data_IF_091604933877
#
_entry.id   IF_091604933877
#
_cell.length_a   1.000
_cell.length_b   1.000
_cell.length_c   1.000
_cell.angle_alpha   90.00
_cell.angle_beta   90.00
_cell.angle_gamma   90.00
#
_symmetry.space_group_name_H-M   'P 1'
#
loop_
_entity.id
_entity.type
_entity.pdbx_description
1 polymer ?
#
# COMPACT_ATOMS: atom_id res chain seq x y z
N UNK A 1 16.20 -26.88 -16.88
CA UNK A 1 15.11 -27.88 -17.06
C UNK A 1 14.02 -27.71 -15.71
N UNK A 2 15.11 -26.86 -14.75
CA UNK A 2 14.00 -26.95 -13.33
C UNK A 2 13.17 -25.89 -13.37
N UNK A 3 13.08 -24.68 -14.06
CA UNK A 3 12.41 -23.81 -14.23
C UNK A 3 10.84 -24.27 -14.69
N UNK A 4 11.00 -24.75 -15.52
CA UNK A 4 9.32 -25.59 -15.99
C UNK A 4 8.69 -26.50 -14.71
N UNK A 5 9.77 -27.24 -13.84
CA UNK A 5 8.84 -27.95 -12.87
C UNK A 5 8.90 -27.23 -11.82
N UNK A 6 8.63 -26.37 -10.92
CA UNK A 6 8.75 -25.44 -10.21
C UNK A 6 7.30 -24.59 -10.92
N UNK A 7 7.26 -24.22 -11.75
CA UNK A 7 5.92 -23.78 -12.41
C UNK A 7 5.22 -24.12 -12.43
N UNK A 8 5.44 -25.16 -12.98
CA UNK A 8 3.56 -26.50 -12.96
C UNK A 8 3.47 -26.98 -11.80
N UNK A 9 4.43 -27.13 -10.71
CA UNK A 9 3.94 -27.39 -9.22
C UNK A 9 3.29 -26.22 -8.49
N UNK A 10 3.47 -24.94 -8.66
CA UNK A 10 3.35 -23.67 -8.16
C UNK A 10 1.66 -23.89 -8.96
N UNK A 11 1.73 -23.78 -9.99
CA UNK A 11 0.43 -24.08 -10.69
C UNK A 11 -0.85 -24.62 -9.92
N UNK A 12 -0.40 -26.27 -10.10
CA UNK A 12 -1.17 -27.13 -9.57
C UNK A 12 -1.67 -26.94 -7.76
N UNK A 13 -0.82 -26.32 -7.36
CA UNK A 13 -1.01 -25.73 -5.76
C UNK A 13 -1.75 -24.72 -6.14
N UNK A 14 -2.09 -23.53 -6.93
CA UNK A 14 -3.03 -22.39 -7.11
C UNK A 14 -4.70 -22.94 -7.33
N UNK A 15 -3.95 -23.85 -8.44
CA UNK A 15 -5.55 -24.41 -9.04
C UNK A 15 -6.35 -25.23 -7.88
N UNK A 16 -5.33 -26.12 -7.23
CA UNK A 16 -6.18 -27.02 -6.04
C UNK A 16 -6.56 -26.05 -4.67
N UNK A 17 -6.04 -25.13 -4.62
CA UNK A 17 -6.75 -23.97 -3.77
C UNK A 17 -7.84 -23.04 -4.44
N UNK A 18 -7.70 -22.99 -5.82
CA UNK A 18 -8.74 -22.33 -6.14
C UNK A 18 -10.09 -23.37 -6.30
N UNK A 19 -9.85 -24.20 -6.43
CA UNK A 19 -11.36 -25.35 -5.94
C UNK A 19 -11.55 -25.78 -4.67
N UNK A 20 -10.49 -25.54 -3.71
CA UNK A 20 -11.07 -25.35 -2.11
C UNK A 20 -11.51 -24.06 -1.52
N UNK A 21 -11.56 -23.11 -2.34
CA UNK A 21 -12.62 -21.88 -2.59
C UNK A 21 -13.89 -22.08 -3.56
N UNK A 22 -14.01 -23.12 -4.00
CA UNK A 22 -15.66 -23.45 -4.70
C UNK A 22 -16.89 -22.87 -4.21
N UNK A 23 -16.89 -22.74 -2.47
CA UNK A 23 -18.34 -22.55 -1.82
C UNK A 23 -17.91 -21.23 -1.47
N UNK A 24 -17.11 -20.22 -1.97
CA UNK A 24 -16.97 -18.64 -2.00
C UNK A 24 -17.75 -17.54 -3.55
N UNK A 25 -17.04 -18.82 -4.56
CA UNK A 25 -17.31 -18.63 -5.80
C UNK A 25 -18.15 -18.88 -7.04
N UNK A 26 -18.83 -17.86 -7.50
CA UNK A 26 -19.82 -18.41 -8.49
C UNK A 26 -19.27 -19.77 -9.71
N UNK A 27 -20.25 -20.58 -9.89
CA UNK A 27 -20.30 -21.50 -11.02
C UNK A 27 -20.03 -20.86 -12.10
N UNK A 28 -18.91 -21.65 -12.55
CA UNK A 28 -18.07 -21.05 -13.93
C UNK A 28 -16.88 -21.46 -14.58
N UNK A 29 -16.11 -21.37 -15.45
CA UNK A 29 -15.20 -20.62 -15.90
C UNK A 29 -13.95 -19.88 -15.11
N UNK A 30 -13.21 -20.20 -14.79
CA UNK A 30 -11.92 -18.97 -13.97
C UNK A 30 -10.72 -19.29 -15.14
N UNK A 31 -10.03 -18.92 -15.15
CA UNK A 31 -8.58 -18.63 -15.32
C UNK A 31 -7.83 -17.51 -14.81
N UNK A 32 -6.52 -18.29 -14.84
CA UNK A 32 -5.32 -17.18 -14.01
C UNK A 32 -4.52 -16.19 -15.08
N UNK A 33 -4.23 -15.15 -14.29
CA UNK A 33 -3.35 -14.16 -14.56
C UNK A 33 -2.28 -14.97 -14.93
N UNK A 34 -0.87 -14.24 -15.59
CA UNK A 34 0.35 -14.11 -15.65
C UNK A 34 1.04 -14.87 -14.80
N UNK A 35 0.55 -14.35 -13.54
CA UNK A 35 1.35 -14.40 -12.44
C UNK A 35 1.13 -15.43 -11.32
N UNK A 36 0.19 -15.96 -11.94
CA UNK A 36 -1.19 -16.74 -10.60
C UNK A 36 -1.22 -16.38 -9.19
N UNK A 37 -1.56 -14.84 -9.75
CA UNK A 37 -1.90 -13.71 -8.45
C UNK A 37 -3.43 -13.96 -8.55
N UNK A 38 -4.19 -13.71 -9.32
CA UNK A 38 -5.46 -13.69 -9.61
C UNK A 38 -6.26 -14.73 -10.50
N UNK A 39 -6.97 -15.00 -9.55
CA UNK A 39 -7.99 -15.89 -10.62
C UNK A 39 -9.29 -14.98 -11.07
N UNK A 40 -10.11 -15.23 -12.04
CA UNK A 40 -11.30 -14.46 -12.49
C UNK A 40 -12.43 -15.00 -13.14
N UNK A 41 -13.38 -14.92 -13.48
CA UNK A 41 -14.31 -15.87 -14.07
C UNK A 41 -14.67 -15.41 -15.37
N UNK A 42 -14.11 -16.32 -16.63
CA UNK A 42 -14.09 -15.67 -18.05
C UNK A 42 -15.35 -14.92 -18.72
N UNK A 43 -16.49 -14.55 -18.22
CA UNK A 43 -17.47 -14.08 -18.74
C UNK A 43 -17.32 -12.24 -17.74
N UNK A 44 -16.04 -12.34 -17.27
CA UNK A 44 -16.12 -10.79 -16.64
C UNK A 44 -14.60 -10.27 -16.96
N UNK A 45 -13.96 -9.92 -18.39
CA UNK A 45 -12.85 -9.85 -18.54
C UNK A 45 -12.61 -7.95 -18.38
N UNK A 46 -13.93 -7.35 -18.25
CA UNK A 46 -13.55 -6.03 -18.25
C UNK A 46 -13.73 -5.25 -16.87
N UNK A 47 -13.07 -6.11 -15.91
CA UNK A 47 -13.89 -5.52 -14.60
C UNK A 47 -12.59 -5.01 -14.34
N UNK A 48 -12.48 -3.50 -13.66
CA UNK A 48 -10.97 -2.61 -13.59
C UNK A 48 -10.09 -3.61 -13.12
N UNK A 49 -10.26 -4.20 -11.95
CA UNK A 49 -9.17 -5.06 -11.31
C UNK A 49 -8.50 -5.95 -12.52
N UNK A 50 -8.75 -6.10 -13.21
CA UNK A 50 -8.76 -7.26 -14.32
C UNK A 50 -7.83 -6.98 -15.80
N UNK A 51 -8.49 -5.85 -16.44
CA UNK A 51 -7.21 -4.64 -16.73
C UNK A 51 -6.09 -4.43 -16.33
N UNK A 52 -5.97 -3.83 -15.20
CA UNK A 52 -4.68 -3.76 -14.60
C UNK A 52 -2.87 -4.91 -14.80
N UNK A 53 -4.16 -6.02 -15.11
CA UNK A 53 -2.80 -7.49 -15.07
C UNK A 53 -2.56 -7.73 -16.40
N UNK A 54 -1.32 -8.24 -16.92
CA UNK A 54 -1.37 -9.17 -18.08
C UNK A 54 -1.95 -9.98 -18.40
N UNK A 55 -2.45 -10.30 -19.20
CA UNK A 55 -3.73 -11.53 -19.69
C UNK A 55 -2.42 -12.16 -20.45
N UNK A 56 -2.62 -13.85 -19.76
CA UNK A 56 -1.48 -14.91 -20.90
C UNK A 56 -2.55 -15.28 -21.94
N UNK A 57 -1.78 -15.09 -22.82
CA UNK A 57 -1.80 -15.35 -24.48
C UNK A 57 -2.81 -16.53 -24.25
N UNK A 58 -4.36 -16.23 -25.01
CA UNK A 58 -5.25 -17.51 -24.84
C UNK A 58 -4.92 -19.29 -25.34
N UNK A 59 -3.58 -19.62 -25.55
CA UNK A 59 -3.21 -21.02 -25.55
C UNK A 59 -1.98 -21.16 -24.38
N UNK A 60 -1.76 -20.26 -23.39
CA UNK A 60 -1.48 -20.18 -21.72
C UNK A 60 -2.26 -20.37 -20.94
N UNK A 61 -3.30 -20.33 -21.03
CA UNK A 61 -4.26 -20.14 -19.93
C UNK A 61 -5.20 -21.15 -19.78
N UNK A 62 -4.57 -21.11 -18.44
CA UNK A 62 -5.28 -22.69 -17.59
C UNK A 62 -6.31 -22.06 -16.82
N UNK A 63 -7.43 -23.14 -17.69
CA UNK A 63 -9.11 -23.46 -17.48
C UNK A 63 -9.04 -23.99 -16.42
N UNK A 64 -9.87 -23.61 -15.19
CA UNK A 64 -10.36 -24.17 -14.17
C UNK A 64 -12.04 -24.13 -13.71
N UNK A 65 -12.57 -25.44 -13.99
CA UNK A 65 -14.57 -24.70 -13.91
C UNK A 65 -14.34 -25.16 -12.57
N UNK A 66 -15.18 -24.51 -12.29
CA UNK A 66 -15.91 -24.30 -10.65
C UNK A 66 -17.75 -24.75 -11.06
N UNK A 67 -17.43 -26.43 -10.19
CA UNK A 67 -19.51 -26.21 -9.86
C UNK A 67 -19.24 -27.01 -7.99
N UNK A 68 -19.97 -26.04 -7.45
CA UNK A 68 -20.37 -26.45 -6.29
C UNK A 68 -22.02 -26.13 -6.31
N UNK A 69 -22.50 -27.67 -5.71
CA UNK A 69 -24.12 -27.92 -5.68
C UNK A 69 -24.76 -26.99 -4.73
N UNK A 70 -23.92 -26.72 -3.59
CA UNK A 70 -24.63 -26.72 -2.41
C UNK A 70 -24.75 -24.84 -2.28
N UNK A 71 -25.07 -24.47 -1.20
CA UNK A 71 -25.46 -23.06 -0.88
C UNK A 71 -23.64 -22.19 -0.84
N UNK A 72 -23.54 -21.14 -1.37
CA UNK A 72 -22.37 -20.70 -1.57
C UNK A 72 -22.34 -19.68 -0.41
N UNK A 73 -21.38 -19.63 0.53
CA UNK A 73 -20.68 -18.61 1.78
C UNK A 73 -20.96 -17.58 1.12
N UNK A 74 -20.12 -17.33 -0.30
CA UNK A 74 -19.99 -15.71 -1.08
C UNK A 74 -20.16 -16.19 -2.08
N UNK A 75 -20.65 -15.31 -3.13
CA UNK A 75 -20.42 -14.97 -4.77
C UNK A 75 -19.53 -14.56 -5.20
N UNK A 76 -18.31 -14.68 -5.33
CA UNK A 76 -16.77 -14.48 -5.48
C UNK A 76 -16.62 -14.33 -7.31
N UNK A 77 -16.40 -13.47 -8.28
CA UNK A 77 -16.37 -13.73 -9.34
C UNK A 77 -14.82 -13.92 -10.15
N UNK A 78 -14.11 -13.24 -8.70
CA UNK A 78 -12.19 -12.86 -8.68
C UNK A 78 -12.13 -13.20 -7.57
N UNK A 79 -10.86 -13.80 -7.54
CA UNK A 79 -10.03 -14.38 -6.26
C UNK A 79 -8.59 -13.52 -6.40
N UNK A 80 -8.19 -13.13 -5.70
CA UNK A 80 -6.21 -12.59 -5.29
C UNK A 80 -5.99 -13.35 -3.84
N UNK A 81 -5.05 -13.98 -4.40
CA UNK A 81 -3.62 -14.39 -3.50
C UNK A 81 -3.03 -13.23 -2.98
N UNK A 82 -2.79 -12.69 -1.42
CA UNK A 82 -1.94 -11.82 -1.78
C UNK A 82 -0.92 -12.20 -1.27
N UNK A 83 0.04 -11.04 -1.02
CA UNK A 83 1.12 -11.49 -0.93
C UNK A 83 1.79 -12.24 0.91
N UNK A 84 0.73 -11.04 1.76
CA UNK A 84 0.99 -11.58 3.09
C UNK A 84 0.10 -12.99 3.60
N UNK A 85 -0.31 -13.56 2.18
CA UNK A 85 -1.32 -15.55 2.53
C UNK A 85 -2.57 -15.10 2.58
N UNK A 86 -2.97 -13.52 2.78
CA UNK A 86 -4.25 -13.11 2.79
C UNK A 86 -5.13 -13.59 1.45
N UNK A 87 -6.63 -14.20 1.09
CA UNK A 87 -7.22 -13.91 0.12
C UNK A 87 -8.55 -13.48 -0.12
N UNK A 88 -8.12 -12.33 -1.01
CA UNK A 88 -9.50 -11.52 -1.45
C UNK A 88 -10.29 -11.86 -2.23
N UNK A 89 -11.68 -12.28 -2.11
CA UNK A 89 -12.34 -12.81 -3.02
C UNK A 89 -13.46 -11.66 -3.04
N UNK A 90 -13.94 -10.83 -4.79
CA UNK A 90 -14.42 -10.04 -5.24
C UNK A 90 -16.20 -10.68 -5.63
N UNK A 91 -17.06 -10.09 -5.13
CA UNK A 91 -18.35 -9.70 -6.34
C UNK A 91 -18.47 -8.39 -6.59
N UNK A 92 -19.71 -8.34 -7.37
CA UNK A 92 -19.84 -6.77 -7.35
C UNK A 92 -19.82 -5.51 -6.77
N UNK A 93 -20.09 -6.19 -5.60
CA UNK A 93 -20.81 -5.34 -4.06
C UNK A 93 -20.05 -5.24 -3.38
N UNK A 94 -19.22 -6.19 -2.88
CA UNK A 94 -18.51 -7.12 -1.98
C UNK A 94 -17.24 -7.42 -1.78
N UNK A 95 -16.27 -7.27 -0.77
CA UNK A 95 -15.09 -7.92 -0.60
C UNK A 95 -14.88 -8.85 0.28
N UNK A 96 -14.98 -9.97 0.05
CA UNK A 96 -14.37 -11.08 1.65
C UNK A 96 -13.02 -11.18 1.45
N UNK A 97 -12.29 -10.89 2.29
CA UNK A 97 -11.09 -11.26 2.96
C UNK A 97 -10.62 -12.15 3.69
N UNK A 98 -10.55 -13.43 3.36
CA UNK A 98 -9.91 -14.54 4.43
C UNK A 98 -8.68 -13.90 4.94
N UNK A 99 -8.34 -13.62 6.35
CA UNK A 99 -7.02 -13.51 6.74
C UNK A 99 -5.79 -14.93 6.44
N UNK A 100 -5.21 -14.54 6.58
CA UNK A 100 -3.92 -16.04 6.64
C UNK A 100 -3.87 -16.20 8.41
N UNK A 101 -4.04 -15.52 9.35
CA UNK A 101 -4.41 -15.62 10.41
C UNK A 101 -4.79 -14.30 11.34
N UNK A 102 -4.65 -14.53 12.50
CA UNK A 102 -5.73 -14.62 13.58
C UNK A 102 -4.99 -12.94 14.20
N UNK A 103 -3.81 -12.66 13.30
CA UNK A 103 -3.20 -11.45 13.30
C UNK A 103 -3.49 -10.20 12.62
N UNK A 104 -3.30 -10.81 11.15
CA UNK A 104 -4.34 -9.99 10.16
C UNK A 104 -5.13 -9.96 10.65
N UNK A 105 -5.70 -11.12 10.72
CA UNK A 105 -7.46 -10.11 11.06
C UNK A 105 -7.70 -9.27 12.08
N UNK A 106 -7.16 -9.41 13.48
CA UNK A 106 -6.90 -8.43 14.26
C UNK A 106 -7.02 -6.90 13.69
N UNK A 107 -5.50 -6.95 13.38
CA UNK A 107 -4.97 -5.56 12.44
C UNK A 107 -5.72 -4.86 11.66
N UNK A 108 -6.24 -5.79 10.67
CA UNK A 108 -7.54 -5.37 9.82
C UNK A 108 -8.65 -4.21 10.48
N UNK A 109 -9.09 -5.13 11.42
CA UNK A 109 -9.73 -4.26 12.76
C UNK A 109 -9.61 -2.98 13.22
N UNK A 110 -8.90 -3.52 13.91
CA UNK A 110 -8.10 -1.91 14.50
C UNK A 110 -7.65 -1.03 13.66
N UNK A 111 -7.21 -1.35 12.60
CA UNK A 111 -6.62 -0.44 11.14
C UNK A 111 -7.99 0.52 10.82
N UNK A 112 -9.23 -0.71 10.73
CA UNK A 112 -10.21 0.19 10.31
C UNK A 112 -11.52 0.91 10.96
N UNK A 113 -11.47 0.60 12.64
CA UNK A 113 -11.79 1.44 13.55
C UNK A 113 -11.08 2.66 14.04
N UNK A 114 -9.76 2.70 13.84
CA UNK A 114 -8.64 3.49 14.33
C UNK A 114 -8.84 5.08 12.99
N UNK A 115 -8.75 4.29 11.87
CA UNK A 115 -8.58 5.40 10.71
C UNK A 115 -10.43 5.46 9.77
N UNK A 116 -10.66 4.80 10.07
CA UNK A 116 -12.66 5.38 9.36
C UNK A 116 -13.18 6.27 9.60
N UNK A 117 -12.83 7.13 10.63
CA UNK A 117 -13.43 8.42 11.32
C UNK A 117 -12.43 9.50 10.89
N UNK A 118 -11.37 9.34 10.22
CA UNK A 118 -10.42 9.98 9.37
C UNK A 118 -10.57 10.48 7.92
N UNK A 119 -10.67 8.92 7.39
CA UNK A 119 -10.49 9.15 6.09
C UNK A 119 -11.68 7.80 5.68
N UNK A 120 -12.08 8.22 4.02
CA UNK A 120 -13.23 7.44 3.53
C UNK A 120 -12.46 6.15 3.39
N UNK A 121 -12.94 4.78 4.32
CA UNK A 121 -12.27 3.59 3.93
C UNK A 121 -13.86 2.49 3.48
N UNK A 122 -13.67 1.69 2.96
CA UNK A 122 -14.44 0.98 2.29
C UNK A 122 -15.12 0.27 3.32
N UNK A 123 -16.07 0.54 3.47
CA UNK A 123 -17.48 -0.07 5.19
C UNK A 123 -17.01 -1.27 5.19
N UNK A 124 -16.37 -1.77 6.44
CA UNK A 124 -16.54 -3.23 7.05
C UNK A 124 -17.78 -3.88 7.95
N UNK A 125 -18.80 -4.43 6.97
CA UNK A 125 -19.68 -4.82 6.57
C UNK A 125 -20.54 -6.08 7.39
N UNK A 126 -19.20 -7.09 7.56
CA UNK A 126 -19.24 -8.43 8.16
C UNK A 126 -18.05 -8.56 9.08
N UNK A 127 -17.80 -9.40 10.60
CA UNK A 127 -16.80 -9.88 11.35
C UNK A 127 -16.92 -11.72 11.25
N UNK A 128 -15.85 -12.39 10.82
CA UNK A 128 -16.42 -13.66 11.40
C UNK A 128 -14.78 -13.73 11.98
N UNK A 129 -14.72 -13.79 13.65
CA UNK A 129 -13.70 -13.84 14.73
C UNK A 129 -13.68 -15.36 14.32
N UNK A 130 -14.26 -16.04 13.61
CA UNK A 130 -14.09 -17.88 14.05
C UNK A 130 -13.52 -18.32 12.84
N UNK A 131 -13.85 -17.78 11.76
CA UNK A 131 -12.96 -17.86 10.18
C UNK A 131 -11.74 -17.12 9.80
N UNK A 132 -11.35 -16.31 10.78
CA UNK A 132 -10.94 -15.20 10.24
C UNK A 132 -11.11 -13.75 9.11
N UNK A 133 -12.40 -14.24 8.74
CA UNK A 133 -13.28 -13.44 7.34
C UNK A 133 -13.86 -11.89 7.51
N UNK A 134 -13.49 -11.18 6.98
CA UNK A 134 -13.85 -9.63 6.94
C UNK A 134 -14.29 -9.73 5.58
N UNK A 135 -15.52 -8.79 5.63
CA UNK A 135 -16.51 -8.40 4.16
C UNK A 135 -16.59 -7.12 4.57
N UNK A 136 -15.94 -6.40 2.96
CA UNK A 136 -16.21 -4.88 2.90
C UNK A 136 -16.60 -4.48 1.81
N UNK A 137 -17.32 -3.19 1.54
CA UNK A 137 -18.19 -2.82 0.27
C UNK A 137 -16.78 -2.74 -0.42
N UNK A 138 -17.29 -3.41 -1.72
CA UNK A 138 -17.01 -2.91 -3.22
C UNK A 138 -16.85 -1.53 -3.57
N UNK A 139 -16.12 -0.90 -3.57
CA UNK A 139 -16.29 0.28 -4.06
C UNK A 139 -15.88 0.44 -5.91
N UNK A 140 -17.00 1.05 -6.75
CA UNK A 140 -17.03 0.94 -7.92
C UNK A 140 -16.21 2.44 -8.34
N UNK A 141 -15.06 1.57 -8.99
CA UNK A 141 -13.88 3.44 -9.30
C UNK A 141 -13.72 3.17 -10.70
N UNK A 142 -13.24 4.79 -11.04
CA UNK A 142 -12.59 4.84 -12.52
C UNK A 142 -11.01 5.14 -12.58
N UNK A 143 -10.51 4.79 -13.89
CA UNK A 143 -9.42 4.29 -14.07
C UNK A 143 -8.65 6.03 -13.90
N UNK A 144 -7.21 6.39 -13.05
CA UNK A 144 -7.27 7.70 -13.16
C UNK A 144 -6.48 7.97 -13.79
N UNK A 145 -6.61 9.53 -14.48
CA UNK A 145 -5.85 10.28 -15.49
C UNK A 145 -4.88 11.24 -15.37
N UNK A 146 -3.70 11.39 -16.14
CA UNK A 146 -3.27 12.82 -15.47
C UNK A 146 -3.69 14.26 -15.04
N UNK A 147 -4.81 14.10 -15.37
CA UNK A 147 -6.18 15.25 -15.09
C UNK A 147 -6.73 15.18 -14.02
N UNK A 148 -6.70 14.15 -13.19
CA UNK A 148 -7.32 13.47 -11.89
C UNK A 148 -6.45 13.80 -10.91
N UNK A 149 -4.97 14.00 -11.45
CA UNK A 149 -3.55 14.48 -10.39
C UNK A 149 -3.68 15.45 -9.23
N UNK A 150 -3.96 16.21 -9.89
CA UNK A 150 -4.66 17.95 -8.99
C UNK A 150 -5.36 17.87 -7.89
N UNK A 151 -6.76 17.10 -7.92
CA UNK A 151 -7.45 16.92 -6.97
C UNK A 151 -7.43 15.78 -6.27
N UNK A 152 -6.69 14.77 -6.52
CA UNK A 152 -6.34 13.53 -5.94
C UNK A 152 -5.63 14.08 -4.59
N UNK A 153 -4.15 14.90 -5.02
CA UNK A 153 -2.80 15.52 -4.37
C UNK A 153 -3.72 16.17 -3.27
N UNK A 154 -4.15 17.29 -3.66
CA UNK A 154 -5.30 18.61 -3.08
C UNK A 154 -6.16 17.42 -1.92
N UNK A 155 -6.91 16.10 -2.08
CA UNK A 155 -8.06 16.24 -1.40
C UNK A 155 -6.92 15.02 -0.28
N UNK A 156 -6.18 14.38 -0.44
CA UNK A 156 -5.04 13.69 0.20
C UNK A 156 -4.87 14.73 1.19
N UNK A 157 -3.73 15.58 0.84
CA UNK A 157 -3.44 16.64 1.36
C UNK A 157 -4.19 17.14 2.99
N UNK A 158 -5.62 17.63 2.07
CA UNK A 158 -6.75 18.21 3.23
C UNK A 158 -6.95 16.75 3.97
N UNK A 159 -7.36 15.44 3.77
CA UNK A 159 -7.74 14.75 4.80
C UNK A 159 -6.71 14.51 6.05
N UNK A 160 -5.37 14.42 5.19
CA UNK A 160 -3.78 14.72 6.00
C UNK A 160 -3.94 15.49 7.17
N UNK A 161 -4.12 16.75 6.71
CA UNK A 161 -3.78 17.82 7.53
C UNK A 161 -4.81 17.83 8.65
N UNK A 162 -6.07 17.66 8.19
CA UNK A 162 -7.35 17.48 9.07
C UNK A 162 -7.17 16.56 10.25
N UNK A 163 -6.63 15.07 9.87
CA UNK A 163 -6.05 14.03 10.59
C UNK A 163 -5.45 14.41 11.83
N UNK A 164 -4.17 15.08 11.09
CA UNK A 164 -2.54 15.61 12.16
C UNK A 164 -3.66 16.84 13.13
N UNK A 165 -4.18 17.80 12.57
CA UNK A 165 -5.02 18.40 13.22
C UNK A 165 -6.02 17.99 14.38
N UNK A 166 -6.39 17.02 14.45
CA UNK A 166 -7.01 16.34 15.25
C UNK A 166 -6.35 15.89 16.34
N UNK A 167 -5.08 15.45 15.64
CA UNK A 167 -4.38 14.64 16.46
C UNK A 167 -3.41 15.37 17.86
N UNK A 168 -3.62 16.88 17.77
CA UNK A 168 -2.34 17.55 18.15
C UNK A 168 -3.32 18.03 19.51
N UNK A 169 -4.52 17.68 19.11
CA UNK A 169 -5.44 18.14 20.10
C UNK A 169 -5.65 16.95 21.26
N UNK A 170 -5.59 15.78 21.10
CA UNK A 170 -5.36 14.32 21.51
C UNK A 170 -4.47 14.69 22.57
N UNK A 171 -3.72 15.72 22.91
CA UNK A 171 -1.98 15.46 23.74
C UNK A 171 -1.28 14.67 23.75
N UNK A 172 -1.50 13.42 23.08
CA UNK A 172 -0.26 12.35 23.06
C UNK A 172 0.58 12.25 21.91
N UNK A 173 0.70 13.04 21.43
CA UNK A 173 1.62 12.36 19.71
C UNK A 173 3.18 12.25 20.42
N UNK A 174 3.90 11.32 20.16
CA UNK A 174 5.08 10.26 20.39
C UNK A 174 5.93 11.58 19.64
N UNK A 175 7.25 11.82 19.90
CA UNK A 175 8.84 13.01 18.85
C UNK A 175 9.97 11.72 19.19
N UNK A 176 10.27 11.17 17.84
CA UNK A 176 11.71 10.37 18.02
C UNK A 176 12.88 11.77 17.07
N UNK A 177 13.93 11.41 17.20
CA UNK A 177 14.77 11.70 16.62
C UNK A 177 15.53 10.64 15.35
N UNK A 178 15.91 10.35 14.83
CA UNK A 178 16.49 9.43 13.46
C UNK A 178 18.17 8.93 14.38
N UNK A 179 18.72 9.35 15.16
CA UNK A 179 19.61 8.72 16.15
C UNK A 179 19.20 7.87 17.06
N UNK A 180 17.76 8.24 17.86
CA UNK A 180 16.86 7.36 18.86
C UNK A 180 16.81 6.23 17.82
N UNK A 181 15.94 6.03 16.68
CA UNK A 181 15.83 5.30 15.91
C UNK A 181 17.20 4.31 15.64
N UNK A 182 18.05 4.92 15.24
CA UNK A 182 19.48 4.33 14.61
C UNK A 182 20.10 3.56 15.73
N UNK A 183 19.88 4.29 17.36
CA UNK A 183 20.37 3.36 18.56
C UNK A 183 19.02 2.31 18.71
N UNK A 184 18.49 1.80 18.73
CA UNK A 184 17.34 0.43 18.79
C UNK A 184 17.04 -0.29 17.84
N UNK A 185 17.56 0.26 16.90
CA UNK A 185 17.19 -0.68 15.39
C UNK A 185 17.85 -1.83 15.20
N UNK A 186 17.36 -2.90 15.00
CA UNK A 186 18.23 -4.22 14.83
C UNK A 186 19.08 -4.25 13.01
N UNK A 187 18.47 -3.47 12.29
CA UNK A 187 19.12 -3.24 10.85
C UNK A 187 20.52 -1.94 11.04
N UNK A 188 21.32 -1.68 12.39
CA UNK A 188 22.30 -0.88 12.73
C UNK A 188 23.03 -1.73 12.08
N UNK A 189 23.52 -3.15 12.74
CA UNK A 189 24.35 -4.10 11.88
C UNK A 189 24.61 -3.69 10.05
N UNK A 190 23.69 -3.68 9.74
CA UNK A 190 23.58 -3.29 8.26
C UNK A 190 24.19 -1.91 7.69
N UNK A 191 24.66 -0.96 8.84
CA UNK A 191 24.79 0.33 8.60
C UNK A 191 25.64 0.81 7.24
N UNK A 192 26.85 -0.24 6.99
CA UNK A 192 27.12 -0.03 5.51
C UNK A 192 26.14 -0.14 4.48
N UNK A 193 25.17 -0.88 4.60
CA UNK A 193 24.54 -0.96 2.93
C UNK A 193 23.98 0.54 3.08
N UNK A 194 23.35 1.49 4.10
CA UNK A 194 22.47 2.72 3.65
C UNK A 194 23.71 3.79 4.07
N UNK A 195 24.94 3.17 4.19
CA UNK A 195 26.19 4.92 4.38
C UNK A 195 25.60 5.87 3.13
N UNK A 196 25.36 5.71 1.88
CA UNK A 196 25.05 6.70 1.20
C UNK A 196 24.13 7.52 1.59
N UNK A 197 23.25 6.96 1.18
CA UNK A 197 21.72 7.63 2.38
C UNK A 197 22.25 8.46 2.94
N UNK A 198 22.56 7.60 3.99
CA UNK A 198 23.23 8.26 5.33
C UNK A 198 23.82 10.04 5.18
N UNK A 199 24.77 9.86 4.12
CA UNK A 199 25.36 10.98 3.71
C UNK A 199 25.16 11.99 2.65
N UNK A 200 23.72 11.67 2.34
CA UNK A 200 23.09 12.34 1.90
C UNK A 200 21.54 13.63 2.64
N UNK A 201 21.76 13.07 3.79
CA UNK A 201 20.91 13.10 4.84
C UNK A 201 21.80 14.64 5.96
N UNK A 202 20.98 15.98 5.71
CA UNK A 202 22.06 16.80 6.87
C UNK A 202 22.00 16.54 8.31
N UNK A 203 23.25 16.95 8.76
CA UNK A 203 23.51 16.14 10.02
C UNK A 203 22.37 17.01 10.86
N UNK A 204 22.04 17.81 11.11
CA UNK A 204 20.80 18.27 11.88
C UNK A 204 19.68 17.89 12.00
N UNK A 205 19.14 17.05 10.94
CA UNK A 205 18.31 16.13 10.84
C UNK A 205 18.29 14.91 11.62
N UNK A 206 18.92 14.74 11.78
CA UNK A 206 19.58 13.08 12.67
C UNK A 206 19.11 13.41 14.04
N UNK A 207 18.90 14.80 14.84
CA UNK A 207 18.53 15.10 16.02
C UNK A 207 17.67 15.80 16.35
N UNK A 208 17.31 15.90 15.18
CA UNK A 208 15.30 16.69 14.72
C UNK A 208 14.59 15.89 15.77
N UNK A 209 13.81 16.22 16.15
CA UNK A 209 12.75 15.36 16.69
C UNK A 209 11.61 15.91 15.98
N UNK A 210 11.16 14.33 15.28
CA UNK A 210 9.59 14.78 14.51
C UNK A 210 8.80 13.78 15.03
N UNK A 211 7.32 14.47 15.03
CA UNK A 211 6.14 13.15 15.56
C UNK A 211 5.98 11.82 14.85
N UNK A 212 6.00 11.14 15.54
CA UNK A 212 5.70 9.84 14.73
C UNK A 212 4.10 9.33 15.05
N UNK A 213 3.52 8.88 14.19
CA UNK A 213 1.64 9.07 14.26
C UNK A 213 1.62 7.79 13.61
N UNK A 214 0.52 7.12 14.17
CA UNK A 214 -0.48 6.51 13.05
C UNK A 214 -0.88 7.03 11.82
N UNK A 215 0.27 5.74 10.68
CA UNK A 215 -0.27 6.33 9.14
C UNK A 215 0.02 5.18 8.16
N UNK A 216 -0.38 5.58 6.91
CA UNK A 216 -0.88 4.12 6.53
C UNK A 216 0.39 3.38 6.13
N UNK A 217 1.19 3.50 5.73
CA UNK A 217 2.47 3.28 5.90
C UNK A 217 2.85 2.63 4.49
N UNK A 218 1.91 2.53 3.55
CA UNK A 218 1.84 1.92 1.45
C UNK A 218 1.45 3.06 0.96
N UNK A 219 1.31 4.20 1.08
CA UNK A 219 0.18 5.76 0.30
C UNK A 219 1.06 5.01 -0.86
N UNK A 220 -0.15 5.16 -1.93
CA UNK A 220 0.82 5.21 -3.35
C UNK A 220 -0.87 5.94 -4.18
N UNK A 221 -0.93 5.59 -5.50
CA UNK A 221 -1.75 5.87 -6.80
C UNK A 221 -3.04 4.63 -6.29
N UNK A 222 -2.31 3.47 -6.13
CA UNK A 222 -2.90 2.24 -6.44
C UNK A 222 -4.06 2.09 -5.28
N UNK A 223 -3.65 2.72 -4.32
CA UNK A 223 -4.37 2.71 -2.76
C UNK A 223 -5.30 3.59 -2.48
N UNK A 224 -5.53 4.08 -3.71
CA UNK A 224 -6.74 5.84 -3.31
C UNK A 224 -7.41 4.76 -4.69
N UNK A 225 -8.63 4.73 -4.35
CA UNK A 225 -9.45 4.69 -5.52
C UNK A 225 -10.01 6.17 -5.81
N UNK A 226 -10.40 6.31 -7.03
CA UNK A 226 -11.04 7.21 -7.41
C UNK A 226 -12.74 7.03 -8.16
N UNK A 227 -13.67 7.57 -7.59
CA UNK A 227 -15.00 7.36 -7.73
C UNK A 227 -15.39 8.65 -8.25
N UNK A 228 -16.94 8.04 -9.25
CA UNK A 228 -17.65 10.07 -8.94
C UNK A 228 -18.86 9.56 -8.41
N UNK A 229 -19.22 10.10 -7.42
CA UNK A 229 -20.54 10.17 -7.14
C UNK A 229 -21.47 11.65 -7.37
N UNK A 230 -22.64 11.45 -6.85
CA UNK A 230 -23.39 12.39 -7.35
C UNK A 230 -23.30 13.77 -7.18
N UNK A 231 -22.65 13.64 -6.14
CA UNK A 231 -21.81 15.21 -5.67
C UNK A 231 -20.24 15.46 -6.25
N UNK A 232 -20.11 14.19 -7.06
CA UNK A 232 -18.71 14.79 -7.57
C UNK A 232 -17.38 14.18 -7.48
N UNK A 233 -16.46 14.04 -7.44
CA UNK A 233 -14.98 13.37 -7.46
C UNK A 233 -14.76 12.98 -6.03
N UNK A 234 -14.92 11.63 -5.99
CA UNK A 234 -14.46 11.36 -4.61
C UNK A 234 -13.06 10.27 -4.18
N UNK A 235 -12.29 10.48 -3.40
CA UNK A 235 -11.37 9.73 -2.71
C UNK A 235 -11.75 8.32 -1.99
N UNK A 236 -11.42 6.74 -2.21
CA UNK A 236 -11.38 5.89 -1.46
C UNK A 236 -10.21 5.82 -1.08
N UNK A 237 -9.34 5.02 0.21
CA UNK A 237 -8.21 4.80 1.04
C UNK A 237 -8.55 3.01 1.07
N UNK A 238 -7.67 2.38 0.48
CA UNK A 238 -7.49 1.17 0.80
C UNK A 238 -6.18 0.09 1.27
N UNK A 239 -6.26 -0.85 1.92
CA UNK A 239 -4.92 -1.58 2.16
C UNK A 239 -4.03 -0.95 3.43
N UNK A 240 -4.88 -1.03 4.19
CA UNK A 240 -4.04 -0.31 5.88
C UNK A 240 -3.22 -0.98 6.21
N UNK A 241 -3.44 -2.39 6.25
CA UNK A 241 -2.44 -3.86 6.49
C UNK A 241 -1.25 -3.05 7.13
N UNK A 242 -0.85 -2.17 6.30
CA UNK A 242 0.96 -1.51 6.55
C UNK A 242 0.84 -0.58 7.93
N UNK A 243 -0.61 -0.34 8.12
CA UNK A 243 -0.59 1.20 8.88
C UNK A 243 -0.07 1.23 10.25
N UNK A 244 1.07 2.02 10.46
CA UNK A 244 1.55 1.66 11.64
C UNK A 244 2.18 2.95 12.17
N UNK A 245 2.86 3.52 13.42
CA UNK A 245 3.87 4.86 13.78
C UNK A 245 4.87 5.07 12.85
N UNK A 246 4.80 5.74 11.89
CA UNK A 246 5.82 6.38 10.99
C UNK A 246 6.25 7.81 11.47
N UNK A 247 6.79 8.56 10.75
CA UNK A 247 7.40 10.07 10.71
C UNK A 247 5.93 10.45 10.43
N UNK A 248 6.08 11.62 10.86
CA UNK A 248 4.16 12.41 10.00
C UNK A 248 4.10 12.51 8.43
N UNK A 249 5.91 12.54 7.68
CA UNK A 249 5.58 12.99 6.72
C UNK A 249 5.50 11.52 5.70
N UNK A 250 5.95 10.53 6.19
CA UNK A 250 6.04 9.29 5.44
C UNK A 250 5.50 9.16 4.64
N UNK A 251 3.73 9.18 4.54
CA UNK A 251 2.92 8.74 3.73
C UNK A 251 3.10 9.53 2.18
N UNK A 252 3.51 10.50 2.58
CA UNK A 252 3.54 11.75 1.18
C UNK A 252 5.07 11.43 0.49
N UNK A 253 5.85 10.89 0.98
CA UNK A 253 7.56 10.47 0.41
C UNK A 253 6.98 9.37 -0.24
N UNK A 254 6.32 8.31 0.68
CA UNK A 254 5.77 6.87 0.37
C UNK A 254 5.68 7.12 -1.08
N UNK A 255 4.02 7.84 -0.99
CA UNK A 255 3.97 8.06 -2.38
C UNK A 255 4.70 8.25 -3.55
N UNK A 256 5.57 9.37 -3.10
CA UNK A 256 6.63 9.97 -4.63
C UNK A 256 7.33 8.72 -4.86
N UNK A 257 7.66 7.82 -3.36
CA UNK A 257 8.44 6.87 -3.93
C UNK A 257 7.92 5.86 -5.18
N UNK A 258 6.66 5.08 -4.43
CA UNK A 258 6.36 4.31 -5.11
C UNK A 258 5.71 4.96 -6.37
N UNK A 259 5.46 5.78 -7.02
CA UNK A 259 5.07 6.39 -8.15
C UNK A 259 6.46 6.10 -9.02
N UNK A 260 8.03 6.56 -8.32
CA UNK A 260 8.63 6.09 -9.30
C UNK A 260 9.71 5.02 -9.22
N UNK A 261 8.67 4.42 -7.97
CA UNK A 261 10.07 2.92 -8.26
C UNK A 261 9.24 2.13 -9.04
N UNK A 262 7.58 1.85 -8.96
CA UNK A 262 6.68 0.96 -9.12
C UNK A 262 6.15 1.42 -10.22
N UNK A 263 6.11 2.71 -11.20
CA UNK A 263 4.99 3.34 -12.20
C UNK A 263 6.42 3.99 -13.44
N UNK A 264 7.70 4.09 -12.76
CA UNK A 264 8.81 4.71 -13.49
C UNK A 264 8.13 5.67 -13.55
N UNK A 265 7.52 6.68 -12.74
CA UNK A 265 7.33 8.02 -12.91
C UNK A 265 8.07 8.86 -12.27
N UNK A 266 8.70 9.80 -12.24
CA UNK A 266 9.88 10.93 -12.15
C UNK A 266 9.30 12.27 -11.57
N UNK A 267 7.34 12.10 -11.96
CA UNK A 267 6.84 14.17 -12.17
C UNK A 267 6.99 14.40 -10.58
N UNK A 268 6.48 13.23 -9.77
CA UNK A 268 6.07 13.58 -8.60
C UNK A 268 7.61 14.17 -7.79
N UNK A 269 8.41 13.32 -7.83
CA UNK A 269 9.75 13.63 -7.48
C UNK A 269 10.18 14.95 -8.19
N UNK A 270 10.13 15.20 -9.38
CA UNK A 270 10.55 16.55 -9.53
C UNK A 270 9.71 17.89 -9.12
N UNK A 271 8.15 17.48 -9.46
CA UNK A 271 7.31 18.27 -8.28
C UNK A 271 8.37 18.93 -7.19
N UNK A 272 8.24 18.11 -5.82
CA UNK A 272 8.75 18.19 -4.96
C UNK A 272 9.97 18.65 -5.16
N UNK A 273 10.91 18.43 -5.68
CA UNK A 273 12.83 18.95 -6.16
C UNK A 273 12.16 20.92 -6.80
N UNK A 274 11.47 20.93 -7.24
CA UNK A 274 11.32 22.32 -7.31
C UNK A 274 10.32 23.10 -6.57
N UNK A 275 9.90 21.89 -5.90
CA UNK A 275 9.25 23.43 -5.07
C UNK A 275 7.86 22.98 -4.78
N UNK A 276 7.03 22.55 -5.75
CA UNK A 276 5.67 23.09 -6.43
C UNK A 276 4.62 22.49 -5.10
N UNK A 277 5.50 21.37 -3.96
CA UNK A 277 4.73 21.03 -2.76
C UNK A 277 4.81 21.89 -1.88
N UNK A 278 6.00 22.94 -1.93
CA UNK A 278 6.36 23.57 -0.27
C UNK A 278 5.95 24.37 0.10
N UNK A 279 4.52 24.84 -0.26
CA UNK A 279 3.35 26.05 0.83
C UNK A 279 2.87 24.64 1.48
N UNK A 280 1.95 23.33 1.16
CA UNK A 280 1.48 22.06 1.46
C UNK A 280 2.26 21.87 2.78
N UNK A 281 3.59 21.53 2.09
CA UNK A 281 5.03 21.17 3.79
C UNK A 281 5.45 21.94 4.54
N UNK A 282 5.23 23.16 4.29
CA UNK A 282 5.19 23.83 5.14
C UNK A 282 4.00 24.10 6.44
N UNK A 283 2.56 24.24 5.44
CA UNK A 283 1.66 23.85 6.85
C UNK A 283 1.78 22.47 7.38
N UNK A 284 2.07 21.62 6.84
CA UNK A 284 1.88 20.22 7.66
C UNK A 284 2.96 20.51 8.66
N UNK A 285 4.07 20.58 8.30
CA UNK A 285 5.42 20.98 9.76
C UNK A 285 4.76 22.00 9.86
N UNK A 286 4.00 23.14 10.45
CA UNK A 286 3.56 24.20 11.33
C UNK A 286 2.32 23.16 12.06
N UNK A 287 1.94 22.09 11.72
CA UNK A 287 0.97 21.57 12.77
C UNK A 287 1.26 21.04 13.89
N UNK A 288 2.86 20.99 13.93
CA UNK A 288 3.64 19.75 14.61
C UNK A 288 4.59 21.55 15.52
N UNK A 289 4.10 22.36 15.03
CA UNK A 289 5.56 23.38 15.38
C UNK A 289 7.04 23.19 14.94
N UNK A 290 6.83 22.51 13.78
CA UNK A 290 8.05 22.34 12.90
C UNK A 290 8.30 23.39 11.50
N UNK A 291 9.41 24.11 11.81
CA UNK A 291 9.74 24.95 10.44
C UNK A 291 10.07 23.81 9.08
N UNK A 292 9.23 24.03 8.24
CA UNK A 292 10.40 23.33 6.88
C UNK A 292 10.86 24.26 6.06
N UNK A 293 11.95 23.55 5.90
CA UNK A 293 13.19 24.35 5.40
C UNK A 293 13.24 23.75 4.36
N UNK A 294 12.88 24.42 2.94
CA UNK A 294 12.90 24.12 1.63
C UNK A 294 14.07 23.63 0.89
N UNK A 295 15.48 24.14 1.42
CA UNK A 295 16.65 24.06 1.25
C UNK A 295 17.21 22.32 1.48
N UNK A 296 16.65 21.77 2.69
CA UNK A 296 16.61 20.13 2.99
C UNK A 296 15.72 19.40 1.98
N UNK A 297 15.51 19.25 1.06
CA UNK A 297 14.02 18.45 0.47
C UNK A 297 14.58 17.53 -0.02
N UNK A 298 15.79 17.54 -0.61
CA UNK A 298 16.50 16.22 -0.40
C UNK A 298 17.12 15.24 0.36
N UNK A 299 17.76 15.94 1.56
CA UNK A 299 17.79 15.50 2.88
C UNK A 299 16.45 14.77 3.86
N UNK A 300 15.23 15.66 3.83
CA UNK A 300 13.65 15.00 3.98
C UNK A 300 13.23 13.71 2.67
N UNK A 301 13.56 13.64 1.82
CA UNK A 301 13.43 12.35 0.84
C UNK A 301 14.67 11.07 1.69
N UNK A 302 16.22 11.44 1.77
CA UNK A 302 16.89 10.62 2.41
C UNK A 302 16.19 10.36 3.73
N UNK A 303 16.11 11.02 4.52
CA UNK A 303 15.75 10.36 6.08
C UNK A 303 14.14 9.72 6.01
N UNK A 304 13.17 9.91 5.03
CA UNK A 304 12.08 8.89 5.23
C UNK A 304 12.60 7.66 4.91
N UNK A 305 13.38 7.38 3.92
CA UNK A 305 13.78 5.91 2.85
C UNK A 305 14.56 6.28 4.37
N UNK A 306 15.53 6.06 4.68
CA UNK A 306 15.84 5.42 5.43
C UNK A 306 15.55 5.29 7.24
N UNK A 307 14.78 5.87 7.31
CA UNK A 307 13.73 5.72 8.95
C UNK A 307 12.47 4.68 8.00
N UNK A 308 11.95 4.63 6.98
CA UNK A 308 11.24 3.15 6.77
C UNK A 308 12.25 1.46 6.77
N UNK A 309 13.70 1.92 6.40
CA UNK A 309 14.47 0.59 6.08
C UNK A 309 15.01 0.52 7.78
N UNK A 310 15.16 1.69 8.79
CA UNK A 310 15.56 1.40 10.05
C UNK A 310 14.59 0.86 11.30
N UNK A 311 13.35 1.56 10.77
CA UNK A 311 12.48 1.46 12.04
C UNK A 311 11.37 -0.22 11.47
N UNK A 312 11.82 -0.45 10.34
CA UNK A 312 10.61 -1.70 9.89
C UNK A 312 11.26 -3.13 11.07
N UNK A 313 10.19 -3.49 12.21
CA UNK A 313 10.01 -4.12 13.32
C UNK A 313 10.18 -5.96 12.34
N UNK A 314 11.23 -5.93 11.49
CA UNK A 314 11.80 -7.12 11.02
C UNK A 314 10.54 -8.38 10.69
N UNK A 315 9.44 -8.05 10.13
CA UNK A 315 8.69 -9.06 9.05
C UNK A 315 9.39 -9.29 7.84
N UNK A 316 10.13 -8.18 7.18
CA UNK A 316 10.97 -8.43 6.12
C UNK A 316 12.21 -8.98 5.71
N UNK A 317 12.91 -9.57 5.32
CA UNK A 317 14.22 -10.00 5.23
C UNK A 317 14.91 -9.29 5.03
N UNK A 318 15.87 -8.71 5.63
CA UNK A 318 17.04 -7.72 5.13
C UNK A 318 17.39 -7.65 3.62
N UNK A 319 17.62 -8.98 3.59
CA UNK A 319 17.87 -9.60 1.86
C UNK A 319 17.12 -8.47 0.21
N UNK A 320 15.58 -8.58 0.95
CA UNK A 320 14.28 -7.36 0.00
C UNK A 320 14.49 -6.15 0.14
N UNK A 321 15.31 -5.46 1.76
CA UNK A 321 15.51 -4.18 1.95
C UNK A 321 16.65 -3.79 0.84
N UNK A 322 17.63 -4.55 0.94
CA UNK A 322 19.18 -4.57 0.19
C UNK A 322 18.46 -3.54 -1.34
N UNK A 323 17.66 -4.87 -2.09
CA UNK A 323 16.96 -4.42 -3.20
C UNK A 323 16.37 -3.33 -3.56
N UNK A 324 15.32 -2.47 -2.60
CA UNK A 324 15.09 -1.57 -2.03
C UNK A 324 15.70 -0.67 -2.07
N UNK A 325 16.98 -0.75 -1.38
CA UNK A 325 18.64 0.09 -0.94
C UNK A 325 19.02 0.80 -2.28
N UNK A 326 19.48 -0.30 -2.95
CA UNK A 326 20.11 -0.74 -4.28
C UNK A 326 19.09 0.15 -5.50
N UNK A 327 17.82 0.10 -5.63
CA UNK A 327 16.72 0.71 -6.35
C UNK A 327 16.78 1.94 -5.91
N UNK A 328 16.85 2.80 -4.84
CA UNK A 328 16.67 4.08 -4.64
C UNK A 328 18.16 4.97 -4.84
N UNK A 329 18.81 4.21 -4.60
CA UNK A 329 20.48 4.85 -4.95
C UNK A 329 20.31 4.70 -6.35
N UNK A 330 19.64 4.00 -6.92
CA UNK A 330 19.78 3.84 -8.79
C UNK A 330 18.51 5.20 -9.28
N UNK A 331 17.72 5.17 -8.45
CA UNK A 331 16.62 6.03 -8.75
C UNK A 331 16.32 7.53 -8.84
N UNK A 332 16.85 8.08 -7.35
CA UNK A 332 17.54 8.94 -6.64
C UNK A 332 18.21 10.00 -6.56
N UNK A 333 19.37 8.95 -6.66
CA UNK A 333 20.49 9.92 -6.73
C UNK A 333 20.84 10.65 -8.09
N UNK A 334 20.71 10.42 -8.87
CA UNK A 334 20.69 10.81 -10.46
C UNK A 334 19.80 12.15 -10.40
N UNK A 335 19.17 11.93 -9.83
CA UNK A 335 18.06 13.36 -9.76
C UNK A 335 18.16 14.53 -8.60
N UNK A 336 19.14 14.05 -8.21
CA UNK A 336 19.76 14.77 -6.66
C UNK A 336 20.70 15.96 -7.03
N UNK A 337 20.85 16.33 -8.76
CA UNK A 337 21.95 17.39 -8.82
C UNK A 337 21.59 18.61 -9.23
#
# INVERSE_FOLDING_TARGET
MTASKEYHEMLRKKQAKLLDMSSYLENGIYVFDTDFRMAFKTTRPNHPMINTFNMPKKEKQFITEIKHSETKYFNGSILWFCINGDIKIFSDDKVLTICSDKESYQRKIENYAYFSPFFRIPTLSKQDTKHNMLVEEFINFDEKTADDEPFIFKRMYNNYRDYFTYLTRLTKIGYQTLNQLWEISSHTVYSPQFEKITKKIAPELFSMKFPFINLHGDMWSDNILLSHEQNGKTLWYIDWETADNYVFFYDFFKFIWNELDVHQDASFYKKYIAGEFDNELRHLFSIFDINFQPKLKQSYFCYFFLNAIINDTGRIAFKFKQEEIENFERKVFPLMT
#
